data_IF_527074073443
#
_entry.id   IF_527074073443
#
_cell.length_a   1.000
_cell.length_b   1.000
_cell.length_c   1.000
_cell.angle_alpha   90.00
_cell.angle_beta   90.00
_cell.angle_gamma   90.00
#
_symmetry.space_group_name_H-M   'P 1'
#
loop_
_entity.id
_entity.type
_entity.pdbx_description
1 polymer ?
#
# COMPACT_ATOMS: atom_id res chain seq x y z
N UNK A 1 28.30 22.42 11.86
CA UNK A 1 27.11 21.70 11.50
C UNK A 1 26.24 23.45 12.66
N UNK A 2 25.36 23.85 11.28
CA UNK A 2 24.76 25.23 11.58
C UNK A 2 23.63 24.17 11.86
N UNK A 3 22.64 25.36 12.98
CA UNK A 3 21.52 24.55 13.41
C UNK A 3 20.88 25.18 12.33
N UNK A 4 19.88 23.75 11.87
CA UNK A 4 18.67 23.96 10.87
C UNK A 4 17.81 25.01 11.95
N UNK A 5 17.59 26.32 10.65
CA UNK A 5 16.51 27.35 11.32
C UNK A 5 15.29 26.55 11.86
N UNK A 6 14.50 26.55 12.54
CA UNK A 6 13.35 26.56 12.65
C UNK A 6 12.24 27.33 12.23
N UNK A 7 12.35 28.17 11.06
CA UNK A 7 12.41 29.04 10.14
C UNK A 7 12.31 28.55 8.88
N UNK A 8 13.32 27.64 9.17
CA UNK A 8 13.40 26.70 7.48
C UNK A 8 11.93 26.40 6.64
N UNK A 9 11.74 26.45 5.73
CA UNK A 9 10.42 25.62 4.92
C UNK A 9 10.45 24.22 4.94
N UNK A 10 12.20 24.08 4.81
CA UNK A 10 11.85 22.53 4.47
C UNK A 10 11.66 21.93 5.58
N UNK A 11 11.88 22.74 7.04
CA UNK A 11 11.57 21.87 8.33
C UNK A 11 10.35 22.23 8.30
N UNK A 12 9.06 23.08 8.25
CA UNK A 12 8.19 22.85 8.18
C UNK A 12 7.32 21.80 7.28
N UNK A 13 7.88 21.57 6.09
CA UNK A 13 7.16 20.26 5.11
C UNK A 13 7.62 19.26 6.01
N UNK A 14 8.98 18.80 6.75
CA UNK A 14 9.48 17.60 7.52
C UNK A 14 8.14 17.59 8.50
N UNK A 15 8.12 18.47 9.30
CA UNK A 15 7.34 18.34 10.69
C UNK A 15 5.85 18.16 9.82
N UNK A 16 5.31 18.85 8.91
CA UNK A 16 3.97 18.78 8.71
C UNK A 16 3.50 17.32 7.91
N UNK A 17 4.72 16.42 7.11
CA UNK A 17 4.95 15.12 6.76
C UNK A 17 4.98 14.46 8.14
N UNK A 18 5.52 14.91 8.70
CA UNK A 18 5.88 13.57 9.99
C UNK A 18 3.86 13.58 10.38
N UNK A 19 3.51 14.61 10.98
CA UNK A 19 2.02 14.34 11.67
C UNK A 19 1.24 14.32 10.92
N UNK A 20 0.99 14.17 9.53
CA UNK A 20 0.16 13.72 8.50
C UNK A 20 0.40 12.30 8.37
N UNK A 21 1.61 11.46 8.73
CA UNK A 21 1.86 9.98 8.37
C UNK A 21 1.62 9.75 9.91
N UNK A 22 1.55 9.96 10.89
CA UNK A 22 1.42 9.63 11.92
C UNK A 22 -0.41 9.40 12.30
N UNK A 23 -0.96 10.56 11.86
CA UNK A 23 -2.33 10.05 11.89
C UNK A 23 -3.00 9.14 10.74
N UNK A 24 -2.05 9.11 9.72
CA UNK A 24 -2.72 8.16 8.72
C UNK A 24 -2.07 6.64 9.58
N UNK A 25 -1.04 6.65 10.02
CA UNK A 25 -1.01 5.28 10.51
C UNK A 25 -1.51 4.38 11.77
N UNK A 26 -1.71 5.96 12.35
CA UNK A 26 -2.73 5.97 13.77
C UNK A 26 -4.11 5.27 13.33
N UNK A 27 -4.82 5.95 12.05
CA UNK A 27 -6.30 5.42 11.77
C UNK A 27 -5.77 4.21 10.92
N UNK A 28 -5.07 3.64 10.08
CA UNK A 28 -5.07 2.57 9.83
C UNK A 28 -4.43 1.09 10.80
N UNK A 29 -4.27 1.64 12.04
CA UNK A 29 -4.44 0.88 12.95
C UNK A 29 -5.43 0.37 13.81
N UNK A 30 -6.39 1.44 13.86
CA UNK A 30 -7.43 1.54 14.37
C UNK A 30 -8.34 1.02 13.69
N UNK A 31 -8.24 0.90 12.42
CA UNK A 31 -9.52 -0.02 11.85
C UNK A 31 -8.73 -1.25 11.31
N UNK A 32 -7.49 -1.40 11.68
CA UNK A 32 -7.84 -3.11 11.68
C UNK A 32 -6.99 -3.84 12.64
N UNK A 33 -7.06 -3.27 14.31
CA UNK A 33 -7.57 -3.55 15.10
C UNK A 33 -8.72 -4.04 15.47
N UNK A 34 -9.73 -3.17 14.86
CA UNK A 34 -11.37 -3.87 14.95
C UNK A 34 -11.44 -5.10 14.43
N UNK A 35 -11.77 -6.35 15.36
CA UNK A 35 -12.25 -7.84 14.60
C UNK A 35 -13.54 -7.86 15.16
N UNK A 36 -14.04 -8.63 13.63
CA UNK A 36 -13.78 -8.45 12.28
C UNK A 36 -13.50 -7.20 11.79
N UNK A 37 -12.60 -6.69 10.74
CA UNK A 37 -12.66 -5.88 10.15
C UNK A 37 -13.42 -5.43 9.35
N UNK A 38 -14.36 -4.23 9.14
CA UNK A 38 -15.52 -3.96 8.63
C UNK A 38 -14.94 -3.66 6.88
N UNK A 39 -15.36 -4.49 6.31
CA UNK A 39 -15.20 -4.14 4.79
C UNK A 39 -15.65 -2.78 4.11
N UNK A 40 -16.81 -1.72 5.07
CA UNK A 40 -16.84 -0.94 4.57
C UNK A 40 -15.45 0.51 4.85
N UNK A 41 -14.42 -0.44 5.28
CA UNK A 41 -13.36 0.72 5.49
C UNK A 41 -12.09 0.44 4.85
N UNK A 42 -12.45 -1.02 4.37
CA UNK A 42 -11.19 -1.41 2.84
C UNK A 42 -10.90 0.04 2.17
N UNK A 43 -11.87 0.83 2.03
CA UNK A 43 -11.88 2.11 0.97
C UNK A 43 -10.71 3.23 1.79
N UNK A 44 -10.86 3.20 3.17
CA UNK A 44 -10.52 3.92 3.89
C UNK A 44 -9.06 3.63 4.26
N UNK A 45 -8.94 2.47 4.39
CA UNK A 45 -7.17 1.77 4.35
C UNK A 45 -6.33 2.25 2.96
N UNK A 46 -6.90 1.91 1.70
CA UNK A 46 -6.41 2.25 0.78
C UNK A 46 -6.23 3.82 0.61
N UNK A 47 -6.92 4.50 0.58
CA UNK A 47 -7.14 5.72 0.87
C UNK A 47 -5.53 6.70 1.38
N UNK A 48 -5.95 5.91 2.65
CA UNK A 48 -4.66 5.99 3.67
C UNK A 48 -3.22 5.57 3.20
N UNK A 49 -3.09 4.50 2.54
CA UNK A 49 -2.05 4.08 2.22
C UNK A 49 -1.35 5.00 0.76
N UNK A 50 -2.50 5.00 -0.13
CA UNK A 50 -1.97 5.95 -0.98
C UNK A 50 -1.61 7.73 -0.77
N UNK A 51 -1.98 8.39 0.09
CA UNK A 51 -1.57 9.36 0.78
C UNK A 51 -0.34 9.15 1.23
N UNK A 52 0.03 8.12 2.60
CA UNK A 52 1.07 8.28 2.60
C UNK A 52 2.29 7.87 1.48
N UNK A 53 1.65 7.26 0.65
CA UNK A 53 2.52 6.28 -0.74
C UNK A 53 3.51 8.20 -2.09
N UNK A 54 2.15 8.84 -1.25
CA UNK A 54 2.49 10.15 -2.33
C UNK A 54 3.20 11.23 -1.37
N UNK A 55 2.44 11.29 -0.16
CA UNK A 55 3.60 11.99 0.75
C UNK A 55 5.21 11.31 1.23
N UNK A 56 5.17 10.23 1.12
CA UNK A 56 6.69 9.99 0.93
C UNK A 56 7.50 9.73 0.19
N UNK A 57 7.16 10.33 -1.39
CA UNK A 57 7.88 10.57 -2.45
C UNK A 57 8.12 11.49 -2.60
N UNK A 58 7.13 12.63 -1.75
CA UNK A 58 7.55 14.49 -2.10
C UNK A 58 9.01 14.28 -1.31
N UNK A 59 9.58 13.47 -0.25
CA UNK A 59 10.29 13.79 0.69
C UNK A 59 11.40 12.88 0.20
N UNK A 60 11.32 11.47 -0.85
CA UNK A 60 12.02 10.74 -1.43
C UNK A 60 12.11 9.73 -0.35
N UNK A 61 11.56 9.67 0.74
CA UNK A 61 11.53 8.00 1.51
C UNK A 61 11.28 7.43 0.94
N UNK A 62 11.58 6.64 -0.18
CA UNK A 62 11.84 5.47 -0.75
C UNK A 62 11.36 4.05 -0.41
N UNK A 63 11.57 3.84 1.27
CA UNK A 63 11.35 3.15 1.61
C UNK A 63 10.26 2.91 2.65
N UNK A 64 9.83 4.37 3.30
CA UNK A 64 8.66 4.31 3.51
C UNK A 64 7.39 4.31 1.97
N UNK A 65 7.95 4.78 1.21
CA UNK A 65 6.71 4.78 -0.09
C UNK A 65 6.90 3.02 -0.60
N UNK A 66 7.58 2.46 -0.52
CA UNK A 66 7.59 1.00 -0.88
C UNK A 66 6.83 0.34 -0.10
N UNK A 67 6.62 0.07 1.25
CA UNK A 67 5.58 -0.75 2.11
C UNK A 67 4.39 -0.15 1.59
N UNK A 68 4.27 1.13 1.97
CA UNK A 68 2.70 2.22 1.35
C UNK A 68 2.36 1.63 0.26
N UNK A 69 3.29 0.99 -1.11
CA UNK A 69 2.61 0.81 -2.46
C UNK A 69 2.34 -0.96 -2.48
N UNK A 70 3.43 -1.42 -1.86
CA UNK A 70 2.67 -3.12 -1.66
C UNK A 70 1.77 -3.09 -0.65
N UNK A 71 1.02 -2.45 0.52
CA UNK A 71 -0.06 -2.59 0.95
C UNK A 71 -1.16 -1.83 0.19
N UNK A 72 -0.71 -0.70 -0.67
CA UNK A 72 -1.65 -0.41 -1.99
C UNK A 72 -1.98 -1.59 -3.04
N UNK A 73 -1.50 -2.65 -3.04
CA UNK A 73 -1.31 -3.26 -4.26
C UNK A 73 -2.23 -4.32 -3.84
N UNK A 74 -1.90 -4.52 -2.38
CA UNK A 74 -3.15 -5.88 -1.91
C UNK A 74 -4.52 -5.45 -1.49
N UNK A 75 -4.75 -3.85 -0.83
CA UNK A 75 -5.87 -3.52 -1.00
C UNK A 75 -6.67 -3.19 -1.85
N UNK A 76 -5.46 -2.86 -2.68
CA UNK A 76 -6.70 -2.85 -4.60
C UNK A 76 -7.67 -4.14 -4.77
N UNK A 77 -6.38 -5.32 -4.57
CA UNK A 77 -6.80 -6.60 -4.73
C UNK A 77 -8.26 -6.89 -3.74
N UNK A 78 -8.21 -7.06 -2.45
CA UNK A 78 -9.49 -6.65 -1.85
C UNK A 78 -10.61 -5.91 -1.75
N UNK A 79 -10.59 -4.12 -2.49
CA UNK A 79 -11.11 -3.95 -3.13
C UNK A 79 -12.05 -4.16 -4.32
N UNK A 80 -11.47 -4.83 -5.46
CA UNK A 80 -11.97 -5.39 -6.34
C UNK A 80 -12.36 -6.88 -6.20
N UNK A 81 -12.63 -6.89 -5.12
CA UNK A 81 -13.04 -8.42 -4.95
C UNK A 81 -12.33 -9.55 -4.86
N UNK A 82 -10.76 -9.76 -5.48
CA UNK A 82 -9.90 -10.37 -6.03
C UNK A 82 -9.54 -11.06 -4.41
N UNK A 83 -9.86 -10.93 -3.24
CA UNK A 83 -9.12 -11.52 -2.35
C UNK A 83 -9.95 -11.01 -1.06
N UNK A 84 -9.98 -11.53 0.17
CA UNK A 84 -10.43 -11.26 1.39
C UNK A 84 -9.73 -10.68 2.23
N UNK A 85 -10.12 -9.76 3.10
CA UNK A 85 -9.56 -9.25 4.34
C UNK A 85 -9.18 -9.97 5.43
N UNK A 86 -8.50 -11.17 5.27
CA UNK A 86 -8.45 -11.91 6.30
C UNK A 86 -7.35 -11.56 7.74
N UNK A 87 -7.58 -12.65 8.50
CA UNK A 87 -6.77 -12.33 9.52
C UNK A 87 -5.18 -12.44 8.97
N UNK A 88 -4.72 -13.54 8.46
CA UNK A 88 -3.37 -13.24 8.14
C UNK A 88 -2.96 -11.71 7.24
N UNK A 89 -3.78 -11.19 6.59
CA UNK A 89 -3.25 -10.23 5.49
C UNK A 89 -3.88 -9.30 6.62
N UNK A 90 -4.40 -9.12 7.82
CA UNK A 90 -4.40 -8.24 8.69
C UNK A 90 -3.37 -7.70 9.62
N UNK A 91 -2.98 -9.11 9.86
CA UNK A 91 -0.89 -8.83 10.69
C UNK A 91 -0.36 -8.43 9.64
N UNK A 92 -0.37 -9.33 8.34
CA UNK A 92 0.90 -8.38 7.24
C UNK A 92 0.47 -6.81 6.63
N UNK A 93 -0.31 -6.67 7.12
CA UNK A 93 -0.51 -4.83 7.33
C UNK A 93 -0.03 -4.04 8.53
N UNK A 94 -0.37 -4.68 9.69
CA UNK A 94 0.17 -4.30 10.95
C UNK A 94 1.62 -4.18 10.95
N UNK A 95 2.01 -5.54 10.55
CA UNK A 95 3.37 -5.78 10.26
C UNK A 95 4.26 -4.37 9.11
N UNK A 96 3.31 -4.39 8.61
CA UNK A 96 3.79 -3.30 7.41
C UNK A 96 3.91 -1.97 8.14
N UNK A 97 3.01 -1.68 9.04
CA UNK A 97 2.50 -0.49 9.91
C UNK A 97 3.64 -0.39 10.97
N UNK A 98 3.82 -1.13 11.83
CA UNK A 98 5.25 -1.11 12.37
C UNK A 98 6.75 -0.68 11.98
N UNK A 99 7.07 -1.53 10.69
CA UNK A 99 7.87 -0.92 10.05
C UNK A 99 7.95 0.43 9.27
N UNK A 100 6.94 0.83 9.02
CA UNK A 100 6.48 2.52 8.72
C UNK A 100 6.61 2.88 9.77
N UNK A 101 6.31 2.70 10.63
CA UNK A 101 6.60 3.50 12.25
C UNK A 101 8.68 3.52 12.18
N UNK A 102 8.73 2.54 12.57
CA UNK A 102 10.64 2.42 12.38
C UNK A 102 11.35 3.44 11.47
N UNK A 103 11.02 3.46 10.11
CA UNK A 103 11.19 4.23 8.76
C UNK A 103 10.75 6.04 9.35
N UNK A 104 9.86 5.97 9.57
CA UNK A 104 9.64 7.17 9.97
C UNK A 104 10.41 7.97 11.24
N UNK A 105 10.15 7.28 11.93
CA UNK A 105 11.53 7.13 13.10
C UNK A 105 12.82 8.11 13.44
N UNK A 106 13.25 7.35 12.40
CA UNK A 106 14.26 7.50 11.95
C UNK A 106 14.65 8.05 10.89
N UNK A 107 14.01 8.54 10.03
CA UNK A 107 13.71 9.55 8.73
C UNK A 107 13.66 10.88 9.79
N UNK A 108 12.58 10.93 10.53
CA UNK A 108 12.62 12.24 11.24
C UNK A 108 13.73 12.74 12.03
N UNK A 109 14.56 11.63 12.83
CA UNK A 109 15.65 11.60 13.33
C UNK A 109 17.07 11.89 12.59
N UNK A 110 16.99 11.53 11.73
CA UNK A 110 18.29 11.73 11.04
C UNK A 110 18.31 12.19 9.67
N UNK A 111 16.99 13.06 8.97
CA UNK A 111 16.70 13.07 7.97
C UNK A 111 17.21 12.17 6.50
N UNK A 112 17.35 10.94 6.90
CA UNK A 112 18.21 9.92 5.87
C UNK A 112 17.03 9.00 5.47
N UNK A 113 17.14 8.31 4.11
CA UNK A 113 15.93 6.74 4.61
C UNK A 113 16.56 5.85 4.82
N UNK A 114 16.23 5.10 5.08
CA UNK A 114 16.68 3.42 5.33
C UNK A 114 16.23 2.30 4.89
N UNK A 115 17.06 1.08 5.35
CA UNK A 115 16.60 0.08 4.21
C UNK A 115 15.53 -0.63 5.03
N UNK A 116 14.14 -0.61 4.15
CA UNK A 116 13.10 -1.74 4.16
C UNK A 116 13.49 -2.96 4.80
N UNK A 117 12.90 -3.88 5.76
CA UNK A 117 12.61 -5.06 6.33
C UNK A 117 12.09 -5.42 4.98
N UNK A 118 12.57 -6.00 3.84
CA UNK A 118 12.57 -7.04 2.67
C UNK A 118 11.16 -7.84 3.05
N UNK A 119 11.76 -8.79 3.94
CA UNK A 119 10.48 -9.90 4.70
C UNK A 119 9.38 -9.18 4.37
N UNK A 120 8.77 -8.12 5.03
CA UNK A 120 7.83 -6.99 5.42
C UNK A 120 7.20 -7.24 3.76
N UNK A 121 7.73 -6.49 3.09
CA UNK A 121 7.22 -6.01 1.62
C UNK A 121 7.02 -7.72 0.97
N UNK A 122 8.19 -8.46 1.36
CA UNK A 122 7.84 -10.27 1.00
C UNK A 122 6.03 -10.35 1.15
N UNK A 123 6.22 -10.43 2.44
CA UNK A 123 4.93 -10.85 2.90
C UNK A 123 3.85 -10.41 2.40
N UNK A 124 3.54 -8.76 2.32
CA UNK A 124 2.43 -8.16 1.86
C UNK A 124 2.25 -8.79 -0.14
N UNK A 125 3.54 -8.79 -0.24
CA UNK A 125 3.60 -9.51 -2.09
C UNK A 125 3.12 -10.60 -2.33
N UNK A 126 3.25 -11.39 -1.26
CA UNK A 126 2.73 -13.41 -1.09
C UNK A 126 0.74 -12.89 -1.25
N UNK A 127 0.39 -12.27 -0.69
CA UNK A 127 -1.21 -11.81 -1.04
C UNK A 127 -1.80 -11.16 -2.59
N UNK A 128 -0.85 -10.81 -3.31
CA UNK A 128 -1.23 -10.81 -4.73
C UNK A 128 -1.27 -11.83 -5.56
N UNK A 129 -0.68 -13.38 -5.38
CA UNK A 129 -0.91 -14.31 -5.57
C UNK A 129 -2.62 -14.59 -5.58
N UNK A 130 -3.15 -15.90 -6.53
CA UNK A 130 -4.21 -16.22 -5.91
C UNK A 130 -4.95 -17.10 -4.97
N UNK A 131 -5.78 -16.41 -4.47
CA UNK A 131 -5.99 -16.87 -3.24
C UNK A 131 -6.08 -18.51 -3.04
N UNK A 132 -5.09 -19.00 -2.96
CA UNK A 132 -5.05 -20.36 -2.04
C UNK A 132 -5.69 -20.88 -1.12
N UNK A 133 -6.93 -20.57 -0.89
CA UNK A 133 -7.98 -21.13 0.01
C UNK A 133 -8.78 -22.05 -0.57
N UNK A 134 -8.85 -23.29 -0.46
CA UNK A 134 -9.42 -24.57 -0.87
C UNK A 134 -10.80 -24.41 -0.86
N UNK A 135 -11.75 -24.04 -1.54
CA UNK A 135 -12.96 -24.35 -1.22
C UNK A 135 -13.42 -25.34 -0.73
N UNK A 136 -13.73 -25.49 0.72
CA UNK A 136 -14.88 -27.02 0.90
C UNK A 136 -15.74 -26.48 1.03
N UNK A 137 -16.53 -26.63 -0.56
CA UNK A 137 -18.07 -26.93 -0.99
C UNK A 137 -18.16 -27.39 -2.44
N UNK A 138 -18.29 -29.14 -2.57
CA UNK A 138 -18.56 -29.67 -3.68
C UNK A 138 -20.60 -29.96 -3.51
N UNK A 139 -20.69 -28.71 -4.85
CA UNK A 139 -21.72 -29.44 -5.46
C UNK A 139 -21.99 -28.96 -6.87
N UNK A 140 -22.41 -29.60 -7.80
CA UNK A 140 -22.16 -29.45 -9.10
C UNK A 140 -23.56 -28.53 -10.03
N UNK A 141 -22.81 -27.99 -10.86
CA UNK A 141 -24.01 -27.36 -11.79
C UNK A 141 -24.80 -27.91 -13.17
N UNK A 142 -25.87 -27.76 -13.42
CA UNK A 142 -26.10 -27.70 -14.81
C UNK A 142 -25.72 -27.21 -15.80
N UNK A 143 -26.12 -27.36 -17.27
CA UNK A 143 -25.40 -26.47 -18.12
C UNK A 143 -26.64 -25.66 -18.90
N UNK A 144 -26.11 -24.74 -19.48
CA UNK A 144 -26.81 -23.57 -20.32
C UNK A 144 -27.70 -23.69 -21.63
N UNK A 145 -28.37 -22.61 -22.00
CA UNK A 145 -29.11 -22.42 -23.28
C UNK A 145 -28.16 -21.21 -23.88
N UNK A 146 -27.44 -20.91 -25.12
CA UNK A 146 -27.21 -20.49 -26.37
C UNK A 146 -28.17 -19.86 -26.85
N UNK A 147 -28.13 -18.57 -27.28
CA UNK A 147 -27.03 -17.75 -28.40
C UNK A 147 -27.00 -16.49 -28.72
N UNK A 148 -26.54 -15.16 -29.02
CA UNK A 148 -26.77 -14.41 -30.57
C UNK A 148 -25.81 -13.13 -29.85
N UNK A 149 -24.83 -13.26 -31.04
CA UNK A 149 -24.26 -12.06 -31.99
C UNK A 149 -24.35 -10.71 -31.60
N UNK A 150 -23.36 -10.23 -31.54
CA UNK A 150 -22.51 -9.13 -32.74
C UNK A 150 -22.42 -7.23 -32.09
N UNK A 151 -21.62 -7.06 -32.83
CA UNK A 151 -20.73 -6.01 -32.53
C UNK A 151 -19.64 -5.21 -32.21
N UNK A 152 -18.42 -4.97 -32.84
CA UNK A 152 -17.46 -4.33 -32.53
C UNK A 152 -16.98 -3.66 -33.79
N UNK A 153 -15.97 -2.36 -33.50
CA UNK A 153 -15.35 -1.27 -32.76
C UNK A 153 -15.65 0.26 -33.14
N UNK A 154 -14.85 0.98 -32.61
CA UNK A 154 -13.57 1.26 -32.60
C UNK A 154 -12.82 1.58 -31.15
N UNK A 155 -11.37 1.51 -31.54
CA UNK A 155 -10.31 1.43 -30.70
C UNK A 155 -10.35 3.32 -30.05
N UNK A 156 -10.20 3.86 -29.01
CA UNK A 156 -9.19 4.73 -28.24
C UNK A 156 -7.69 4.17 -28.18
N UNK A 157 -6.90 5.31 -27.77
CA UNK A 157 -5.02 5.54 -28.21
C UNK A 157 -5.20 5.38 -26.87
N UNK A 158 -3.36 4.66 -27.17
CA UNK A 158 -2.58 3.80 -26.02
C UNK A 158 -2.11 5.21 -25.44
N UNK A 159 -2.22 5.74 -24.17
CA UNK A 159 -1.51 6.81 -23.42
C UNK A 159 0.26 5.83 -23.12
N UNK A 160 0.98 6.63 -23.77
CA UNK A 160 2.34 5.85 -23.40
C UNK A 160 2.21 5.57 -21.70
N UNK A 161 2.59 4.27 -21.19
CA UNK A 161 3.08 3.75 -20.31
C UNK A 161 4.26 4.37 -20.06
N UNK A 162 4.55 5.74 -18.97
CA UNK A 162 5.62 6.37 -18.55
C UNK A 162 5.96 4.90 -17.15
N UNK A 163 6.78 3.83 -17.53
CA UNK A 163 7.73 2.95 -16.72
C UNK A 163 8.67 4.08 -15.97
N UNK A 164 8.05 4.78 -15.16
CA UNK A 164 8.92 4.88 -14.07
C UNK A 164 9.66 3.60 -13.31
N UNK A 165 10.73 2.95 -14.01
CA UNK A 165 11.79 1.88 -13.68
C UNK A 165 12.19 2.19 -11.72
N UNK A 166 10.98 1.65 -10.95
CA UNK A 166 11.38 1.55 -9.68
C UNK A 166 12.50 1.47 -9.67
N UNK A 167 13.41 1.64 -9.07
CA UNK A 167 14.78 1.07 -7.93
C UNK A 167 14.71 1.10 -6.89
N UNK A 168 15.49 -0.32 -6.62
CA UNK A 168 14.82 -0.82 -5.22
C UNK A 168 15.85 -0.09 -4.45
N UNK A 169 14.69 0.60 -2.97
CA UNK A 169 15.64 0.83 -1.90
C UNK A 169 16.87 0.11 -1.94
N UNK A 170 18.31 0.46 -2.13
CA UNK A 170 19.33 0.29 -1.49
C UNK A 170 20.46 -0.11 -2.47
N UNK A 171 20.32 0.20 -3.50
CA UNK A 171 21.50 0.54 -4.80
C UNK A 171 22.32 1.97 -4.47
N UNK A 172 23.42 1.50 -3.76
CA UNK A 172 24.41 3.47 -4.18
C UNK A 172 24.48 3.45 -5.39
N UNK A 173 24.56 4.54 -5.43
CA UNK A 173 25.04 5.78 -6.88
C UNK A 173 26.77 4.75 -7.79
#
# INVERSE_FOLDING_TARGET
>A
MGATDPDDPTEEFWSLFSAELDEYLTTIEAILAASPVDPARVGELFRAFHSVKGGSAALALRCVETVAHAAEDVLHLVRSGGKALDTDLVSALLEALDEMRRLRGTAMATRTDQPVNAAVVARLKSHLGPSSTPPTTTAPKPPPPSSATGGDPPAHRRCPSVTMIWRPCGTPF
#
